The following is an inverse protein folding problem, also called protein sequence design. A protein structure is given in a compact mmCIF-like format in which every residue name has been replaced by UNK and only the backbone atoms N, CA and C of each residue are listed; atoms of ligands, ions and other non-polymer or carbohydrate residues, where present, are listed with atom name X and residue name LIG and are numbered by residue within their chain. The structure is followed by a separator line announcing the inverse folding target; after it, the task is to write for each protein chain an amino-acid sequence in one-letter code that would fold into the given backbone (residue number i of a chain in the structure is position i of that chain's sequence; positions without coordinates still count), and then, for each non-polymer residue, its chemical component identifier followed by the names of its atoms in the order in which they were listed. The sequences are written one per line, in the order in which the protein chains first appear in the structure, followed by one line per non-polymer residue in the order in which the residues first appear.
data_IF_109794597339
#
_entry.id   IF_109794597339
#
_cell.length_a   1.000
_cell.length_b   1.000
_cell.length_c   1.000
_cell.angle_alpha   90.00
_cell.angle_beta   90.00
_cell.angle_gamma   90.00
#
_symmetry.space_group_name_H-M   'P 1'
#
loop_
_entity.id
_entity.type
_entity.pdbx_description
1 polymer ?
#
# COMPACT_ATOMS: atom_id res chain seq x y z
N UNK A 1 39.09 27.45 -24.92
CA UNK A 1 38.15 27.23 -23.81
C UNK A 1 36.52 27.00 -24.07
N UNK A 2 35.91 27.11 -25.32
CA UNK A 2 35.04 26.79 -25.62
C UNK A 2 34.40 24.90 -24.75
N UNK A 3 35.46 24.06 -25.19
CA UNK A 3 35.67 22.59 -24.63
C UNK A 3 35.62 22.80 -23.44
N UNK A 4 36.00 23.42 -22.68
CA UNK A 4 36.65 23.39 -20.94
C UNK A 4 35.20 23.33 -20.67
N UNK A 5 34.07 24.37 -20.88
CA UNK A 5 33.15 24.93 -20.41
C UNK A 5 32.06 24.02 -20.56
N UNK A 6 31.85 22.87 -22.09
CA UNK A 6 31.29 22.08 -22.24
C UNK A 6 31.48 20.62 -21.45
N UNK A 7 32.88 20.59 -21.45
CA UNK A 7 33.02 19.37 -20.10
C UNK A 7 32.82 19.49 -18.67
N UNK A 8 32.72 21.00 -18.12
CA UNK A 8 31.91 21.56 -16.97
C UNK A 8 30.25 20.88 -16.53
N UNK A 9 30.17 21.85 -18.11
CA UNK A 9 28.50 21.37 -17.71
C UNK A 9 27.93 19.98 -18.07
N UNK A 10 28.65 19.31 -19.14
CA UNK A 10 28.33 17.65 -18.65
C UNK A 10 28.48 17.07 -17.55
N UNK A 11 29.51 17.46 -16.92
CA UNK A 11 29.78 17.13 -15.42
C UNK A 11 28.87 16.93 -13.93
N UNK A 12 28.02 18.62 -14.56
CA UNK A 12 27.06 18.98 -13.74
C UNK A 12 26.09 18.26 -13.71
N UNK A 13 25.79 17.85 -15.21
CA UNK A 13 24.32 17.33 -15.42
C UNK A 13 24.34 15.85 -15.41
N UNK A 14 25.62 15.39 -14.93
CA UNK A 14 25.85 13.93 -14.04
C UNK A 14 25.24 13.87 -13.46
N UNK A 15 25.96 14.84 -12.20
CA UNK A 15 25.65 14.81 -10.36
C UNK A 15 24.11 15.05 -10.42
N UNK A 16 23.31 15.72 -11.15
CA UNK A 16 21.92 15.44 -10.85
C UNK A 16 20.76 14.65 -10.73
N UNK A 17 21.49 13.17 -11.64
CA UNK A 17 21.12 11.77 -11.60
C UNK A 17 21.46 11.01 -10.66
N UNK A 18 22.64 11.36 -9.94
CA UNK A 18 22.95 10.51 -8.58
C UNK A 18 22.15 10.89 -7.26
N UNK A 19 21.25 11.50 -7.23
CA UNK A 19 20.42 12.05 -6.18
C UNK A 19 18.94 11.32 -6.39
N UNK A 20 18.98 9.98 -6.29
CA UNK A 20 17.09 9.32 -6.30
C UNK A 20 17.13 8.35 -5.14
N UNK A 21 17.98 8.51 -3.87
CA UNK A 21 18.12 7.85 -3.04
C UNK A 21 17.67 8.38 -2.01
N UNK A 22 16.27 9.12 -2.17
CA UNK A 22 15.46 10.02 -1.13
C UNK A 22 14.39 9.24 -0.58
N UNK A 23 14.19 8.12 -1.07
CA UNK A 23 12.69 7.05 -0.68
C UNK A 23 13.25 5.91 0.03
N UNK A 24 14.33 5.72 0.88
CA UNK A 24 14.25 4.29 1.67
C UNK A 24 13.52 4.68 2.78
N UNK A 25 12.99 5.77 2.98
CA UNK A 25 12.00 6.06 4.33
C UNK A 25 10.61 6.42 4.53
N UNK A 26 10.19 7.01 2.56
CA UNK A 26 8.77 7.35 2.45
C UNK A 26 7.99 6.08 1.62
N UNK A 27 7.00 5.77 2.85
CA UNK A 27 5.76 4.94 2.25
C UNK A 27 5.38 5.44 1.59
N UNK A 28 3.86 4.65 0.53
CA UNK A 28 2.90 5.15 0.51
C UNK A 28 1.98 5.82 2.14
N UNK A 29 2.06 5.78 3.32
CA UNK A 29 1.26 5.88 3.97
C UNK A 29 1.83 7.56 5.22
N UNK A 30 3.57 7.33 5.06
CA UNK A 30 4.33 8.24 6.05
C UNK A 30 3.09 9.94 5.52
N UNK A 31 2.81 10.18 4.15
CA UNK A 31 2.35 11.39 3.58
C UNK A 31 0.81 11.71 4.34
N UNK A 32 0.35 10.30 4.62
CA UNK A 32 -1.49 10.61 5.15
C UNK A 32 -1.42 10.50 6.62
N UNK A 33 -0.19 10.67 7.85
CA UNK A 33 -0.12 10.45 8.98
C UNK A 33 -0.22 11.83 9.81
N UNK A 34 -1.57 11.59 10.98
CA UNK A 34 -1.84 12.65 11.27
C UNK A 34 -2.69 13.47 10.27
N UNK A 35 -3.31 13.39 9.45
CA UNK A 35 -4.58 13.86 8.08
C UNK A 35 -6.02 13.40 8.95
N UNK A 36 -6.61 14.90 8.55
CA UNK A 36 -8.29 14.96 9.55
C UNK A 36 -8.98 13.04 8.97
N UNK A 37 -9.27 12.55 9.69
CA UNK A 37 -10.21 11.53 9.10
C UNK A 37 -9.71 10.30 8.75
N UNK A 38 -8.04 10.41 8.58
CA UNK A 38 -7.35 9.08 8.80
C UNK A 38 -6.91 8.53 9.83
N UNK A 39 -7.48 7.04 9.95
CA UNK A 39 -6.62 6.55 11.31
C UNK A 39 -5.33 5.52 10.73
N UNK A 40 -4.33 5.37 11.37
CA UNK A 40 -3.54 4.76 10.84
C UNK A 40 -2.83 3.35 11.70
N UNK A 41 -3.16 2.60 11.64
CA UNK A 41 -2.58 1.35 12.40
C UNK A 41 -1.26 0.74 11.89
N UNK A 42 -0.18 0.32 12.75
CA UNK A 42 0.95 -0.31 12.44
C UNK A 42 0.85 -1.82 13.31
N UNK A 43 0.52 -2.53 12.18
CA UNK A 43 0.18 -4.25 13.26
C UNK A 43 1.31 -5.49 13.04
N UNK A 44 2.01 -5.90 14.17
CA UNK A 44 2.59 -7.14 13.86
C UNK A 44 2.01 -7.93 12.95
N UNK A 45 2.80 -9.17 11.86
CA UNK A 45 1.67 -9.50 11.66
C UNK A 45 0.87 -10.70 12.78
N UNK A 46 1.19 -10.98 13.06
CA UNK A 46 0.63 -12.38 14.01
C UNK A 46 -0.37 -11.75 14.66
N UNK A 47 -0.56 -10.14 14.87
CA UNK A 47 -2.13 -9.80 15.29
C UNK A 47 -2.75 -9.64 14.11
N UNK A 48 -2.50 -8.92 13.02
CA UNK A 48 -3.30 -8.67 12.18
C UNK A 48 -4.00 -9.71 11.05
N UNK A 49 -2.93 -11.49 11.29
CA UNK A 49 -3.51 -12.60 10.99
C UNK A 49 -4.81 -13.05 11.87
N UNK A 50 -4.62 -12.15 13.11
CA UNK A 50 -5.54 -12.63 14.24
C UNK A 50 -7.26 -11.98 14.07
N UNK A 51 -7.01 -10.81 13.70
CA UNK A 51 -7.46 -9.26 13.31
C UNK A 51 -8.66 -10.06 11.98
N UNK A 52 -8.00 -10.64 11.05
CA UNK A 52 -8.74 -11.02 9.93
C UNK A 52 -9.05 -12.38 9.94
N UNK A 53 -8.60 -13.05 11.57
CA UNK A 53 -9.55 -14.77 11.55
C UNK A 53 -8.77 -15.66 11.12
N UNK A 54 -7.42 -15.37 10.33
CA UNK A 54 -6.62 -16.40 10.36
C UNK A 54 -6.01 -17.28 11.02
N UNK A 55 -6.34 -17.27 12.54
CA UNK A 55 -6.08 -17.76 13.53
C UNK A 55 -6.30 -19.38 13.12
N UNK A 56 -5.49 -20.53 13.11
CA UNK A 56 -5.89 -21.86 13.30
C UNK A 56 -5.89 -22.29 11.97
N UNK A 57 -6.21 -21.76 10.82
CA UNK A 57 -6.08 -22.74 9.82
C UNK A 57 -4.62 -22.39 9.19
N UNK A 58 -4.60 -24.01 8.67
CA UNK A 58 -3.11 -24.56 8.33
C UNK A 58 -1.89 -23.65 7.31
N UNK A 59 -2.00 -22.26 8.01
CA UNK A 59 -0.99 -21.09 7.80
C UNK A 59 0.48 -21.61 8.35
N UNK A 60 1.36 -22.47 8.17
CA UNK A 60 2.33 -21.82 8.31
C UNK A 60 3.00 -20.77 8.37
N UNK A 61 3.61 -20.29 9.08
CA UNK A 61 3.84 -18.54 9.10
C UNK A 61 4.88 -18.53 8.05
N UNK A 62 5.43 -19.56 7.73
CA UNK A 62 6.74 -19.84 6.21
C UNK A 62 5.50 -19.95 5.33
N UNK A 63 4.14 -20.07 4.97
CA UNK A 63 3.42 -19.99 3.65
C UNK A 63 3.30 -18.65 3.35
N UNK A 64 3.26 -17.38 4.17
CA UNK A 64 2.94 -15.99 4.05
C UNK A 64 3.96 -15.09 3.07
N UNK A 65 5.32 -15.92 3.57
CA UNK A 65 6.80 -15.28 3.16
C UNK A 65 7.45 -14.89 4.37
N UNK A 66 8.28 -13.61 4.23
CA UNK A 66 8.54 -12.68 5.49
C UNK A 66 8.11 -11.62 5.77
N UNK A 67 6.29 -11.32 5.74
CA UNK A 67 6.22 -10.21 6.27
C UNK A 67 6.49 -9.85 7.36
N UNK A 68 7.02 -8.39 7.36
CA UNK A 68 8.06 -7.80 7.84
C UNK A 68 7.31 -7.01 9.05
N UNK A 69 6.05 -6.43 8.29
CA UNK A 69 5.01 -5.00 8.66
C UNK A 69 3.34 -5.53 7.91
N UNK A 70 2.68 -4.96 8.96
CA UNK A 70 1.33 -4.59 8.13
C UNK A 70 0.85 -3.09 8.06
N UNK A 71 0.30 -2.07 7.69
CA UNK A 71 0.04 -1.52 8.24
C UNK A 71 -1.65 -1.07 7.21
N UNK A 72 -2.58 -0.64 7.98
CA UNK A 72 -3.62 -0.44 7.72
C UNK A 72 -3.84 1.19 7.80
N UNK A 73 -4.37 2.28 7.00
CA UNK A 73 -4.59 3.05 6.59
C UNK A 73 -6.46 2.92 6.38
N UNK A 74 -7.35 3.76 7.38
CA UNK A 74 -8.62 4.13 7.08
C UNK A 74 -9.08 5.29 7.24
N UNK A 75 -9.60 5.37 5.69
CA UNK A 75 -10.13 6.91 6.34
C UNK A 75 -12.09 7.10 5.69
N UNK A 76 -12.23 7.63 7.43
CA UNK A 76 -13.54 7.67 7.50
C UNK A 76 -13.54 8.96 8.38
N UNK A 77 -14.95 10.12 8.08
CA UNK A 77 -14.67 11.27 8.50
C UNK A 77 -16.83 11.59 8.63
N UNK A 78 -16.62 12.16 10.07
CA UNK A 78 -18.36 12.58 10.42
C UNK A 78 -18.14 13.47 9.28
N UNK A 79 -19.36 12.98 8.11
CA UNK A 79 -19.97 14.35 7.19
C UNK A 79 -18.82 13.98 5.81
N UNK A 80 -18.19 12.92 5.80
CA UNK A 80 -17.51 12.91 4.53
C UNK A 80 -18.40 12.22 3.52
N UNK A 81 -17.88 12.94 2.16
CA UNK A 81 -18.98 12.87 1.05
C UNK A 81 -18.48 11.87 -0.04
N UNK A 82 -18.82 11.03 -0.79
CA UNK A 82 -18.45 10.53 -1.67
C UNK A 82 -17.22 11.29 -2.02
N UNK A 83 -17.49 12.44 -2.71
CA UNK A 83 -16.52 12.93 -3.48
C UNK A 83 -14.95 12.58 -2.66
N UNK A 84 -15.27 13.60 -1.24
CA UNK A 84 -13.84 13.46 -0.33
C UNK A 84 -13.11 11.93 -0.36
N UNK A 85 -13.92 11.08 -0.05
CA UNK A 85 -13.43 9.20 -0.01
C UNK A 85 -12.75 8.83 -1.69
N UNK A 86 -13.38 9.57 -2.42
CA UNK A 86 -12.65 9.29 -3.93
C UNK A 86 -11.40 10.09 -4.09
N UNK A 87 -11.13 11.32 -3.74
CA UNK A 87 -10.11 12.65 -3.69
C UNK A 87 -8.97 11.62 -2.64
N UNK A 88 -9.64 11.03 -1.75
CA UNK A 88 -8.41 10.39 -1.06
C UNK A 88 -7.77 9.30 -1.56
N UNK A 89 -8.77 8.62 -2.52
CA UNK A 89 -8.11 7.41 -2.90
C UNK A 89 -7.45 7.85 -4.11
N UNK A 90 -7.70 8.91 -4.77
CA UNK A 90 -7.01 9.24 -6.38
C UNK A 90 -5.66 9.81 -5.57
N UNK A 91 -5.70 10.18 -4.36
CA UNK A 91 -4.47 10.61 -3.57
C UNK A 91 -3.24 9.34 -3.52
N UNK A 92 -4.26 8.52 -2.67
CA UNK A 92 -3.10 7.05 -2.13
C UNK A 92 -2.97 6.15 -3.92
N UNK A 93 -3.61 6.73 -4.61
CA UNK A 93 -3.35 5.76 -6.34
C UNK A 93 -2.36 6.69 -6.81
N UNK A 94 -2.40 7.84 -6.58
CA UNK A 94 -1.10 9.04 -7.00
C UNK A 94 -0.02 8.00 -6.32
N UNK A 95 0.03 8.23 -5.08
CA UNK A 95 1.02 8.03 -4.42
C UNK A 95 1.76 6.67 -4.70
N UNK A 96 1.14 5.95 -4.79
CA UNK A 96 1.49 4.17 -5.21
C UNK A 96 2.27 4.00 -6.92
N UNK A 97 1.38 5.29 -7.97
CA UNK A 97 1.58 5.21 -8.74
C UNK A 97 3.75 6.11 -8.81
N UNK A 98 3.72 7.32 -7.89
CA UNK A 98 5.00 7.86 -7.69
C UNK A 98 6.36 6.49 -7.10
N UNK A 99 5.98 5.57 -6.87
CA UNK A 99 6.77 4.22 -5.88
C UNK A 99 6.76 2.94 -6.74
N UNK A 100 6.02 3.16 -8.41
CA UNK A 100 5.58 2.54 -9.45
C UNK A 100 5.02 1.07 -8.98
N UNK A 101 4.29 1.43 -8.11
CA UNK A 101 3.38 -0.01 -8.38
C UNK A 101 2.27 -0.55 -9.09
N UNK A 102 2.20 -1.72 -9.18
CA UNK A 102 1.50 -2.26 -10.29
C UNK A 102 0.50 -2.97 -10.10
N UNK A 103 -0.47 -2.04 -10.54
CA UNK A 103 -2.53 -2.80 -10.39
C UNK A 103 -2.34 -4.35 -11.33
N UNK A 104 -2.67 -5.41 -10.53
CA UNK A 104 -2.43 -7.16 -10.66
C UNK A 104 -4.12 -7.58 -10.56
N UNK A 105 -4.86 -6.83 -9.75
CA UNK A 105 -6.03 -7.19 -9.75
C UNK A 105 -7.04 -5.94 -9.09
N UNK A 106 -7.98 -5.72 -10.01
CA UNK A 106 -9.13 -4.81 -9.66
C UNK A 106 -10.32 -5.73 -9.96
N UNK A 107 -11.24 -5.24 -8.60
CA UNK A 107 -12.84 -5.28 -8.84
C UNK A 107 -13.61 -3.98 -8.68
N UNK A 108 -14.49 -4.02 -9.37
CA UNK A 108 -15.24 -2.74 -9.70
C UNK A 108 -16.61 -2.97 -9.55
N UNK A 109 -17.67 -2.89 -8.49
CA UNK A 109 -18.68 -3.19 -8.12
C UNK A 109 -19.80 -2.01 -8.41
N UNK A 110 -21.22 -1.90 -8.42
CA UNK A 110 -22.04 -0.81 -8.13
C UNK A 110 -21.80 -0.24 -6.49
N UNK A 111 -21.07 -0.67 -5.19
CA UNK A 111 -21.48 -0.70 -4.14
C UNK A 111 -19.83 -0.48 -3.36
N UNK A 112 -18.76 -1.28 -4.28
CA UNK A 112 -17.53 -1.76 -3.04
C UNK A 112 -16.85 -2.19 -4.69
N UNK A 113 -15.43 -1.21 -4.32
CA UNK A 113 -14.23 -0.85 -5.03
C UNK A 113 -13.48 -1.63 -4.02
N UNK A 114 -12.19 -2.64 -4.93
CA UNK A 114 -11.38 -3.72 -4.56
C UNK A 114 -10.01 -3.46 -5.58
N UNK A 115 -8.98 -3.01 -5.27
CA UNK A 115 -7.78 -3.19 -6.05
C UNK A 115 -6.53 -3.89 -5.33
N UNK A 116 -5.93 -4.85 -5.79
CA UNK A 116 -4.73 -4.63 -5.53
C UNK A 116 -3.54 -4.23 -6.53
N UNK A 117 -2.20 -3.98 -5.46
CA UNK A 117 -1.36 -3.73 -6.13
C UNK A 117 -0.20 -4.24 -5.61
N UNK A 118 1.09 -4.41 -6.58
CA UNK A 118 2.35 -4.80 -6.12
C UNK A 118 3.38 -3.98 -6.40
N UNK A 119 4.37 -4.19 -5.62
CA UNK A 119 5.93 -3.58 -5.91
C UNK A 119 6.80 -4.83 -6.10
N UNK A 120 7.34 -4.97 -7.24
CA UNK A 120 8.46 -6.02 -7.37
C UNK A 120 9.33 -5.48 -7.23
N UNK A 121 10.66 -5.91 -6.48
CA UNK A 121 12.51 -6.45 -6.62
C UNK A 121 12.28 -7.62 -7.46
N UNK A 122 13.48 -7.37 -8.06
CA UNK A 122 13.54 -8.24 -9.59
C UNK A 122 13.63 -10.21 -8.89
N UNK A 123 13.82 -10.43 -7.80
CA UNK A 123 13.32 -11.40 -7.22
C UNK A 123 12.12 -11.82 -6.59
N UNK A 124 11.22 -10.77 -5.87
CA UNK A 124 10.34 -10.83 -5.20
C UNK A 124 9.72 -9.86 -5.06
N UNK A 125 8.02 -9.89 -4.41
CA UNK A 125 6.76 -8.90 -4.41
C UNK A 125 7.55 -8.23 -2.79
N UNK A 126 8.03 -7.11 -2.76
CA UNK A 126 8.54 -6.52 -1.59
C UNK A 126 7.60 -5.79 -0.97
N UNK A 127 6.54 -5.44 -1.45
CA UNK A 127 5.15 -4.94 -0.74
C UNK A 127 4.17 -5.00 -1.81
N UNK A 128 2.99 -5.59 -0.91
CA UNK A 128 1.64 -5.86 -1.69
C UNK A 128 0.43 -4.64 -1.01
N UNK A 129 -0.11 -4.21 -1.84
CA UNK A 129 -1.17 -2.88 -1.30
C UNK A 129 -2.87 -3.32 -1.63
N UNK A 130 -3.64 -3.63 -0.74
CA UNK A 130 -5.43 -3.63 -0.95
C UNK A 130 -5.87 -2.15 -0.70
N UNK A 131 -6.32 -1.83 -1.73
CA UNK A 131 -7.11 -0.62 -1.80
C UNK A 131 -8.52 -1.31 -1.43
N UNK A 132 -9.49 -0.80 -0.79
CA UNK A 132 -11.05 -1.18 -0.95
C UNK A 132 -11.61 0.24 -0.35
N UNK A 133 -12.67 0.37 -1.06
CA UNK A 133 -13.60 1.40 -0.69
C UNK A 133 -15.08 1.00 -1.14
N UNK A 134 -15.84 1.45 0.10
CA UNK A 134 -17.45 0.82 0.03
C UNK A 134 -18.05 2.38 0.52
N UNK A 135 -18.85 2.91 -0.17
CA UNK A 135 -19.73 3.98 0.17
C UNK A 135 -18.76 5.07 0.72
N UNK A 136 -18.92 5.84 1.40
CA UNK A 136 -17.99 6.86 2.16
C UNK A 136 -16.60 6.28 3.21
N UNK A 137 -16.58 5.10 2.95
CA UNK A 137 -15.54 4.72 3.33
C UNK A 137 -14.52 4.15 2.56
N UNK A 138 -12.62 4.22 3.47
CA UNK A 138 -12.16 3.87 2.31
C UNK A 138 -10.89 2.99 3.15
N UNK A 139 -10.75 1.95 2.79
CA UNK A 139 -9.24 1.51 3.70
C UNK A 139 -7.91 0.84 2.70
N UNK A 140 -6.73 1.07 2.91
CA UNK A 140 -5.72 0.64 2.44
C UNK A 140 -4.64 0.18 3.37
N UNK A 141 -4.41 -1.18 2.86
CA UNK A 141 -3.74 -2.19 3.55
C UNK A 141 -2.46 -2.30 2.80
N UNK A 142 -1.09 -2.28 3.21
CA UNK A 142 -0.32 -2.79 2.90
C UNK A 142 0.70 -3.63 3.67
N UNK A 143 1.34 -4.45 3.13
CA UNK A 143 1.76 -5.31 3.56
C UNK A 143 3.36 -5.66 2.70
N UNK A 144 4.50 -5.55 3.78
CA UNK A 144 5.67 -4.84 3.39
C UNK A 144 6.56 -6.44 3.90
N UNK A 145 7.62 -7.28 3.16
CA UNK A 145 7.84 -8.21 3.15
C UNK A 145 8.90 -9.10 1.76
N UNK A 146 9.08 -10.07 2.26
CA UNK A 146 9.52 -10.96 0.79
C UNK A 146 8.63 -12.10 0.25
N UNK A 147 7.50 -11.48 -0.46
CA UNK A 147 6.47 -12.59 -0.69
C UNK A 147 6.71 -12.68 -2.56
N UNK A 148 6.39 -14.06 -2.71
CA UNK A 148 6.15 -14.49 -3.51
C UNK A 148 5.06 -14.18 -4.40
N UNK A 149 4.82 -14.51 -5.25
CA UNK A 149 3.70 -14.08 -6.21
C UNK A 149 2.33 -15.35 -6.00
N UNK A 150 3.06 -16.42 -5.49
CA UNK A 150 1.68 -17.36 -4.90
C UNK A 150 1.45 -17.22 -3.77
N UNK A 151 2.25 -16.61 -2.69
CA UNK A 151 1.70 -16.29 -1.67
C UNK A 151 0.67 -15.07 -1.59
N UNK A 152 1.20 -14.31 -2.61
CA UNK A 152 0.46 -12.43 -2.72
C UNK A 152 -1.22 -13.24 -3.24
N UNK A 153 -1.33 -14.53 -3.84
CA UNK A 153 -2.33 -14.92 -4.45
C UNK A 153 -3.60 -15.60 -3.63
N UNK A 154 -2.69 -15.97 -2.47
CA UNK A 154 -3.06 -16.97 -1.51
C UNK A 154 -3.67 -16.16 -0.68
N UNK A 155 -2.86 -15.16 -0.28
CA UNK A 155 -3.29 -14.13 0.95
C UNK A 155 -4.98 -13.37 0.26
N UNK A 156 -4.67 -12.85 -0.74
CA UNK A 156 -5.39 -12.18 -1.57
C UNK A 156 -7.03 -12.65 -1.39
N UNK A 157 -7.04 -14.24 -2.01
CA UNK A 157 -8.02 -15.21 -2.07
C UNK A 157 -8.89 -15.87 -0.83
N UNK A 158 -7.67 -15.18 0.29
CA UNK A 158 -8.24 -15.85 1.90
C UNK A 158 -8.96 -14.22 2.80
N UNK A 159 -8.28 -13.00 2.28
CA UNK A 159 -9.06 -12.12 2.80
C UNK A 159 -10.24 -11.92 3.30
N UNK A 160 -10.81 -12.26 4.34
CA UNK A 160 -11.88 -12.12 4.71
C UNK A 160 -12.52 -10.50 5.09
N UNK A 161 -12.77 -9.97 3.94
CA UNK A 161 -13.51 -8.05 3.98
C UNK A 161 -14.03 -7.96 4.40
N UNK A 162 -15.26 -8.74 5.01
CA UNK A 162 -16.56 -8.78 5.88
C UNK A 162 -15.73 -8.58 7.24
N UNK A 163 -14.71 -8.79 7.70
CA UNK A 163 -13.99 -9.41 8.92
C UNK A 163 -13.26 -8.13 8.98
N UNK A 164 -12.93 -7.39 7.96
CA UNK A 164 -11.84 -6.13 7.99
C UNK A 164 -12.95 -4.74 8.16
N UNK A 165 -14.23 -5.15 7.19
CA UNK A 165 -15.24 -4.34 7.50
C UNK A 165 -15.52 -4.08 9.16
N UNK A 166 -16.08 -5.03 9.19
CA UNK A 166 -16.11 -4.93 11.15
C UNK A 166 -15.73 -4.41 11.80
N UNK A 167 -14.35 -4.57 12.15
CA UNK A 167 -13.82 -4.06 12.42
C UNK A 167 -13.47 -2.47 12.28
N UNK A 168 -13.35 -2.12 11.58
CA UNK A 168 -14.09 -0.62 11.35
C UNK A 168 -15.18 -0.46 11.35
N UNK A 169 -16.00 -1.25 11.06
CA UNK A 169 -17.41 -0.16 11.76
C UNK A 169 -17.85 0.08 13.14
N UNK A 170 -17.23 -0.79 14.12
CA UNK A 170 -17.11 -0.97 15.51
C UNK A 170 -16.47 0.30 16.11
N UNK A 171 -15.99 1.11 15.37
CA UNK A 171 -15.30 2.21 16.33
C UNK A 171 -15.77 3.81 15.68
#
# INVERSE_FOLDING_TARGET
MKYIVYSLLALILISVYSCSDKHRNDDVFTEFEGENGVYMVKLPPALFMALIGMEGNDIDTEDIGEINLVKLLVYSRENSTEEDTNEMMRRIKGKMNDFEYENILGFNSSNAYVSVYILDNEEYVSNLMILFKENESLVCMGLSGKLNGKEVFKFANRVEYDKLRNFIEEK
#
